data_IF_804440238102
#
_entry.id   IF_804440238102
#
_cell.length_a   1.000
_cell.length_b   1.000
_cell.length_c   1.000
_cell.angle_alpha   90.00
_cell.angle_beta   90.00
_cell.angle_gamma   90.00
#
_symmetry.space_group_name_H-M   'P 1'
#
loop_
_entity.id
_entity.type
_entity.pdbx_description
1 polymer ?
#
# COMPACT_ATOMS: atom_id res chain seq x y z
N UNK A 1 -34.22 -3.44 8.17
CA UNK A 1 -33.32 -2.25 8.02
C UNK A 1 -32.33 -2.57 6.74
N UNK A 2 -32.87 -2.11 5.73
CA UNK A 2 -31.40 -2.11 4.87
C UNK A 2 -30.49 -1.30 4.56
N UNK A 3 -29.68 -1.25 5.42
CA UNK A 3 -28.61 -0.78 5.45
C UNK A 3 -27.21 -1.35 5.77
N UNK A 4 -26.51 -1.37 4.09
CA UNK A 4 -25.60 -1.88 4.12
C UNK A 4 -24.60 -1.80 4.58
N UNK A 5 -23.63 -2.07 5.70
CA UNK A 5 -22.60 -1.72 6.49
C UNK A 5 -21.04 -1.77 5.73
N UNK A 6 -20.49 -1.17 5.80
CA UNK A 6 -18.67 -1.49 4.97
C UNK A 6 -17.58 -0.87 6.27
N UNK A 7 -16.97 -2.39 6.38
CA UNK A 7 -16.02 -1.99 7.30
C UNK A 7 -14.75 -1.51 6.40
N UNK A 8 -14.04 -0.55 6.77
CA UNK A 8 -12.69 -0.19 6.22
C UNK A 8 -11.96 0.16 7.37
N UNK A 9 -10.64 -0.14 6.47
CA UNK A 9 -9.46 -0.11 7.36
C UNK A 9 -8.54 0.47 7.15
N UNK A 10 -7.94 1.68 7.63
CA UNK A 10 -6.69 2.38 7.73
C UNK A 10 -5.74 1.92 8.58
N UNK A 11 -4.55 1.23 7.48
CA UNK A 11 -3.55 0.81 8.35
C UNK A 11 -2.19 2.19 8.43
N UNK A 12 -1.35 2.24 9.65
CA UNK A 12 -0.56 3.44 10.04
C UNK A 12 0.80 2.81 9.62
N UNK A 13 1.86 3.63 9.06
CA UNK A 13 3.21 3.60 9.53
C UNK A 13 3.49 3.07 10.79
N UNK A 14 4.69 2.67 11.47
CA UNK A 14 5.30 2.41 12.39
C UNK A 14 6.32 1.73 12.31
N UNK A 15 7.38 1.39 11.39
CA UNK A 15 8.24 0.43 11.14
C UNK A 15 8.22 -0.90 12.09
N UNK A 16 8.40 -0.94 13.09
CA UNK A 16 8.35 -2.27 14.00
C UNK A 16 7.18 -2.86 14.84
N UNK A 17 6.59 -1.62 14.77
CA UNK A 17 5.43 -1.68 15.52
C UNK A 17 4.32 -2.49 14.65
N UNK A 18 4.89 -2.60 13.10
CA UNK A 18 3.57 -3.13 12.12
C UNK A 18 3.57 -4.70 12.58
N UNK A 19 4.28 -5.37 13.08
CA UNK A 19 4.35 -6.85 14.14
C UNK A 19 2.99 -6.52 14.87
N UNK A 20 3.01 -6.05 15.62
CA UNK A 20 1.71 -6.07 16.72
C UNK A 20 0.43 -5.64 15.40
N UNK A 21 0.46 -5.02 14.71
CA UNK A 21 -0.70 -4.67 13.60
C UNK A 21 -1.36 -5.65 12.90
N UNK A 22 -0.19 -6.53 12.20
CA UNK A 22 -0.34 -8.31 11.73
C UNK A 22 -0.83 -9.22 12.89
N UNK A 23 -0.35 -9.15 14.09
CA UNK A 23 -0.72 -9.93 15.01
C UNK A 23 -2.19 -9.68 15.42
N UNK A 24 -2.62 -8.64 15.48
CA UNK A 24 -3.81 -7.96 16.25
C UNK A 24 -4.53 -8.56 15.11
N UNK A 25 -4.83 -8.49 13.44
CA UNK A 25 -5.16 -9.17 12.34
C UNK A 25 -5.57 -10.85 12.32
N UNK A 26 -4.64 -11.18 12.93
CA UNK A 26 -4.43 -12.36 12.75
C UNK A 26 -5.16 -13.16 13.95
N UNK A 27 -4.75 -12.32 14.91
CA UNK A 27 -5.87 -12.90 16.34
C UNK A 27 -7.63 -12.37 15.95
N UNK A 28 -7.78 -11.72 15.10
CA UNK A 28 -8.95 -10.75 14.94
C UNK A 28 -9.93 -11.97 14.29
N UNK A 29 -9.42 -13.10 12.94
CA UNK A 29 -9.41 -13.68 12.46
C UNK A 29 -9.52 -14.96 13.18
N UNK A 30 -9.02 -15.55 13.78
CA UNK A 30 -9.24 -16.48 15.02
C UNK A 30 -10.22 -16.47 15.60
N UNK A 31 -10.62 -15.46 16.19
CA UNK A 31 -12.15 -15.01 16.58
C UNK A 31 -13.59 -15.30 16.15
N UNK A 32 -13.11 -15.14 14.64
CA UNK A 32 -14.11 -15.47 13.48
C UNK A 32 -15.14 -14.82 12.98
N UNK A 33 -14.42 -13.43 13.76
CA UNK A 33 -15.27 -11.64 13.95
C UNK A 33 -14.83 -10.83 12.89
N UNK A 34 -13.41 -11.20 12.67
CA UNK A 34 -13.00 -10.24 11.38
C UNK A 34 -13.73 -10.00 9.98
N UNK A 35 -13.96 -8.82 9.82
CA UNK A 35 -15.09 -8.03 8.46
C UNK A 35 -14.45 -8.10 7.14
N UNK A 36 -14.69 -8.53 6.24
CA UNK A 36 -14.10 -8.55 5.34
C UNK A 36 -14.08 -7.04 4.43
N UNK A 37 -12.48 -6.43 4.84
CA UNK A 37 -12.69 -4.78 4.43
C UNK A 37 -13.33 -3.90 2.89
N UNK A 38 -13.85 -3.53 3.16
CA UNK A 38 -14.75 -2.64 1.92
C UNK A 38 -13.36 -2.19 1.14
N UNK A 39 -12.85 -1.21 1.95
CA UNK A 39 -11.49 -0.16 1.91
C UNK A 39 -10.59 -0.47 2.39
N UNK A 40 -9.14 -0.58 2.47
CA UNK A 40 -8.16 -0.75 3.09
C UNK A 40 -7.25 -0.19 2.80
N UNK A 41 -6.53 1.20 2.79
CA UNK A 41 -5.16 1.73 2.94
C UNK A 41 -4.19 1.51 4.18
N UNK A 42 -2.76 2.41 3.68
CA UNK A 42 -1.94 1.15 4.07
C UNK A 42 -0.69 2.54 3.91
N UNK A 43 0.23 3.08 4.57
CA UNK A 43 1.50 3.77 4.65
C UNK A 43 2.29 2.71 5.13
N UNK A 44 3.33 2.94 4.86
CA UNK A 44 4.91 2.15 5.48
C UNK A 44 4.63 0.67 5.72
N UNK A 45 5.39 0.20 6.84
CA UNK A 45 4.61 -0.80 7.20
C UNK A 45 3.18 -1.34 7.30
N UNK A 46 2.17 -0.38 7.10
CA UNK A 46 0.60 -0.41 6.93
C UNK A 46 0.76 -1.19 5.47
N UNK A 47 1.56 -0.73 4.59
CA UNK A 47 1.19 -0.73 3.39
C UNK A 47 1.80 -2.28 3.09
N UNK A 48 3.06 -2.75 3.51
CA UNK A 48 3.30 -4.03 3.72
C UNK A 48 2.21 -5.46 4.27
N UNK A 49 1.09 -4.73 5.10
CA UNK A 49 0.48 -5.48 5.98
C UNK A 49 -0.87 -5.12 4.86
N UNK A 50 -1.03 -4.17 4.04
CA UNK A 50 -2.85 -4.09 3.34
C UNK A 50 -2.91 -5.09 2.39
N UNK A 51 -1.78 -5.58 1.33
CA UNK A 51 -2.47 -6.40 0.33
C UNK A 51 -3.32 -7.52 1.27
N UNK A 52 -2.50 -8.11 1.94
CA UNK A 52 -2.87 -9.18 3.14
C UNK A 52 -4.51 -9.29 3.81
N UNK A 53 -4.16 -8.14 4.55
CA UNK A 53 -5.83 -7.48 5.45
C UNK A 53 -6.42 -7.18 4.34
N UNK A 54 -6.62 -6.72 3.22
CA UNK A 54 -7.36 -6.53 1.83
C UNK A 54 -7.78 -7.81 1.67
N UNK A 55 -7.06 -8.96 0.99
CA UNK A 55 -7.82 -10.13 0.77
C UNK A 55 -8.30 -10.92 2.22
N UNK A 56 -7.86 -10.80 3.23
CA UNK A 56 -8.69 -11.26 3.86
C UNK A 56 -7.96 -12.40 5.08
N UNK A 57 -8.60 -13.29 6.05
CA UNK A 57 -8.26 -14.24 6.67
C UNK A 57 -7.56 -15.32 5.94
N UNK A 58 -7.84 -15.77 4.37
CA UNK A 58 -6.76 -17.09 3.81
C UNK A 58 -5.66 -16.43 3.89
N UNK A 59 -5.01 -15.40 4.47
CA UNK A 59 -3.74 -14.32 3.94
C UNK A 59 -2.83 -14.60 5.44
N UNK A 60 -3.63 -14.99 6.19
CA UNK A 60 -3.16 -14.77 7.49
C UNK A 60 -1.75 -15.37 8.37
N UNK A 61 -1.76 -16.39 7.36
CA UNK A 61 -0.19 -17.24 7.66
C UNK A 61 0.63 -16.55 6.79
N UNK A 62 0.51 -15.94 5.16
CA UNK A 62 1.80 -15.41 5.01
C UNK A 62 2.17 -14.25 5.67
N UNK A 63 0.88 -13.32 6.05
CA UNK A 63 1.12 -12.25 7.14
C UNK A 63 1.52 -12.26 8.64
N UNK A 64 1.44 -13.48 9.02
CA UNK A 64 2.21 -14.23 10.22
C UNK A 64 3.65 -14.09 10.05
N UNK A 65 3.82 -14.93 8.64
CA UNK A 65 5.43 -15.49 8.44
C UNK A 65 5.77 -14.07 7.99
N UNK A 66 5.40 -13.03 7.23
CA UNK A 66 6.25 -12.41 6.69
C UNK A 66 6.71 -11.11 8.32
N UNK A 67 5.78 -11.41 8.72
CA UNK A 67 6.44 -10.43 10.45
C UNK A 67 7.29 -11.46 11.80
N UNK A 68 6.79 -12.27 11.53
CA UNK A 68 7.70 -13.64 12.22
C UNK A 68 9.26 -14.25 11.68
N UNK A 69 9.77 -14.00 10.45
CA UNK A 69 10.84 -14.75 9.73
C UNK A 69 11.68 -13.16 10.68
N UNK A 70 13.00 -14.02 11.06
CA UNK A 70 14.18 -13.54 11.53
C UNK A 70 14.39 -12.15 10.69
N UNK A 71 14.38 -12.74 9.08
CA UNK A 71 14.53 -11.24 8.73
C UNK A 71 13.94 -10.44 8.69
N UNK A 72 12.79 -10.06 8.77
CA UNK A 72 11.91 -8.82 9.16
C UNK A 72 12.09 -8.04 10.40
N UNK A 73 12.27 -8.70 11.42
CA UNK A 73 12.75 -8.67 12.32
C UNK A 73 14.14 -7.65 12.86
N UNK A 74 14.91 -8.17 11.71
CA UNK A 74 16.30 -7.57 11.86
C UNK A 74 16.41 -6.36 10.70
N UNK A 75 15.37 -6.55 9.53
CA UNK A 75 15.72 -5.30 8.93
C UNK A 75 14.79 -4.27 9.77
N UNK A 76 13.84 -4.26 10.47
CA UNK A 76 13.03 -3.31 10.97
C UNK A 76 13.64 -2.47 12.53
N UNK A 77 13.90 -3.35 12.90
CA UNK A 77 14.60 -3.42 15.05
C UNK A 77 16.62 -3.02 14.79
N UNK A 78 17.07 -3.52 13.85
CA UNK A 78 18.59 -3.44 14.02
C UNK A 78 18.89 -1.99 12.88
N UNK A 79 18.16 -1.79 11.98
CA UNK A 79 18.65 -1.11 11.31
C UNK A 79 18.22 0.81 11.66
N UNK A 80 16.45 0.97 11.93
CA UNK A 80 16.74 1.85 12.70
C UNK A 80 17.56 2.07 14.41
N UNK A 81 17.92 1.44 14.90
CA UNK A 81 18.22 1.50 16.20
C UNK A 81 20.02 1.87 16.06
N UNK A 82 20.54 1.22 14.34
CA UNK A 82 22.00 1.90 14.11
C UNK A 82 22.22 2.95 13.33
N UNK A 83 20.77 4.14 13.02
CA UNK A 83 21.04 4.81 12.06
C UNK A 83 21.43 6.34 12.51
N UNK A 84 21.52 6.29 13.95
CA UNK A 84 22.14 7.81 15.02
C UNK A 84 23.97 7.69 14.84
N UNK A 85 23.92 6.54 15.06
CA UNK A 85 25.74 6.39 14.81
C UNK A 85 26.51 6.27 13.40
N UNK A 86 25.54 5.10 12.49
CA UNK A 86 25.80 5.61 11.01
C UNK A 86 25.80 6.65 10.44
N UNK A 87 24.71 7.85 10.62
CA UNK A 87 24.70 9.12 10.37
C UNK A 87 25.98 10.02 10.57
N UNK A 88 26.07 9.76 11.70
CA UNK A 88 27.74 10.31 12.51
C UNK A 88 28.87 9.54 11.77
N UNK A 89 28.98 8.72 11.17
CA UNK A 89 29.93 7.61 10.46
C UNK A 89 30.29 8.22 8.99
N UNK A 90 28.93 8.96 8.19
CA UNK A 90 28.84 8.93 7.49
C UNK A 90 28.75 8.07 6.61
N UNK A 91 27.99 6.89 6.98
CA UNK A 91 28.17 5.66 6.31
C UNK A 91 26.69 5.73 5.02
N UNK A 92 27.11 4.79 4.04
CA UNK A 92 26.05 4.72 3.12
C UNK A 92 24.28 4.14 3.31
N UNK A 93 23.40 4.46 3.14
CA UNK A 93 21.61 4.52 3.31
C UNK A 93 21.78 2.44 3.19
N UNK A 94 21.06 1.96 4.21
CA UNK A 94 20.65 1.02 4.12
C UNK A 94 20.24 0.08 3.24
N UNK A 95 20.94 -0.98 2.82
CA UNK A 95 20.48 -1.94 1.65
C UNK A 95 19.01 -2.57 1.87
N UNK A 96 18.28 -2.50 0.64
CA UNK A 96 16.99 -2.43 0.59
C UNK A 96 16.55 -3.77 0.11
N UNK A 97 17.68 -4.39 -0.51
CA UNK A 97 17.21 -5.80 -0.98
C UNK A 97 16.94 -7.03 0.30
N UNK A 98 16.91 -7.21 0.82
CA UNK A 98 16.14 -7.83 1.94
C UNK A 98 14.83 -7.55 2.09
N UNK A 99 14.01 -6.25 1.88
CA UNK A 99 12.52 -5.79 1.94
C UNK A 99 12.43 -6.13 0.57
N UNK A 100 12.95 -5.80 -0.67
CA UNK A 100 12.84 -6.35 -1.90
C UNK A 100 12.13 -8.14 -2.09
N UNK A 101 13.63 -8.66 -1.84
CA UNK A 101 13.23 -9.95 -1.36
C UNK A 101 11.89 -10.66 -0.98
N UNK A 102 11.72 -9.95 0.40
CA UNK A 102 10.52 -10.31 1.04
C UNK A 102 9.26 -10.19 0.49
N UNK A 103 9.48 -8.88 -0.18
CA UNK A 103 7.95 -8.41 -0.87
C UNK A 103 7.87 -9.16 -2.60
N UNK A 104 8.96 -9.47 -2.79
CA UNK A 104 8.87 -10.72 -4.14
C UNK A 104 8.16 -12.16 -3.73
N UNK A 105 8.46 -12.87 -2.31
CA UNK A 105 8.16 -13.56 -2.35
C UNK A 105 6.93 -14.02 -1.47
N UNK A 106 6.30 -12.55 -1.22
CA UNK A 106 4.82 -13.21 -0.66
C UNK A 106 4.16 -11.59 -1.50
N UNK A 107 4.49 -11.19 -2.27
CA UNK A 107 3.35 -10.75 -3.26
C UNK A 107 4.16 -11.26 -4.96
N UNK A 108 3.24 -12.29 -5.40
CA UNK A 108 3.58 -12.87 -6.42
C UNK A 108 2.31 -12.82 -7.50
N UNK A 109 2.11 -13.04 -8.73
CA UNK A 109 1.09 -13.06 -9.48
C UNK A 109 -0.17 -13.37 -9.04
N UNK A 110 -0.19 -14.60 -8.54
CA UNK A 110 -1.30 -15.10 -7.62
C UNK A 110 -2.41 -13.76 -6.77
N UNK A 111 -1.21 -13.59 -6.21
CA UNK A 111 -1.71 -12.73 -5.12
C UNK A 111 -2.47 -11.36 -5.92
N UNK A 112 -1.76 -10.65 -7.01
CA UNK A 112 -2.24 -9.95 -7.96
C UNK A 112 -3.65 -9.87 -8.47
N UNK A 113 -3.41 -11.56 -8.70
CA UNK A 113 -4.71 -11.53 -9.59
C UNK A 113 -5.98 -11.83 -8.28
N UNK A 114 -6.08 -12.18 -7.43
CA UNK A 114 -6.86 -11.97 -6.48
C UNK A 114 -7.00 -10.59 -5.89
N UNK A 115 -6.28 -9.98 -5.81
CA UNK A 115 -6.34 -8.50 -5.64
C UNK A 115 -7.16 -8.03 -6.97
N UNK A 116 -7.00 -7.82 -7.80
CA UNK A 116 -7.68 -7.70 -9.01
C UNK A 116 -8.74 -8.21 -9.19
N UNK A 117 -9.40 -9.21 -8.67
CA UNK A 117 -10.49 -10.19 -8.41
C UNK A 117 -11.21 -9.14 -8.01
N UNK A 118 -11.46 -9.25 -6.35
CA UNK A 118 -11.70 -8.17 -5.22
C UNK A 118 -11.60 -6.66 -6.21
N UNK A 119 -10.95 -5.88 -6.43
CA UNK A 119 -11.26 -5.16 -6.71
C UNK A 119 -12.06 -4.73 -8.26
N UNK A 120 -12.65 -5.91 -8.82
CA UNK A 120 -13.79 -5.78 -10.03
C UNK A 120 -14.94 -5.88 -9.12
N UNK A 121 -15.22 -6.57 -8.18
CA UNK A 121 -16.10 -6.84 -7.26
C UNK A 121 -16.23 -5.39 -6.26
N UNK A 122 -15.68 -4.69 -6.52
CA UNK A 122 -16.44 -3.37 -6.11
C UNK A 122 -15.50 -3.05 -4.69
N UNK A 123 -14.07 -3.50 -4.33
CA UNK A 123 -13.35 -3.29 -3.26
C UNK A 123 -12.26 -2.38 -3.66
N UNK A 124 -11.51 -1.90 -2.61
CA UNK A 124 -10.60 -0.50 -3.16
C UNK A 124 -9.18 -1.08 -2.28
N UNK A 125 -8.06 -1.30 -2.57
CA UNK A 125 -6.96 -0.87 -2.26
C UNK A 125 -6.00 0.13 -2.34
N UNK A 126 -5.30 1.01 -1.25
CA UNK A 126 -4.52 1.91 -1.70
C UNK A 126 -3.32 2.39 -0.32
N UNK A 127 -2.26 2.81 -1.36
CA UNK A 127 -1.12 2.53 -1.02
C UNK A 127 -0.61 4.18 -0.95
N UNK A 128 0.07 4.82 0.35
CA UNK A 128 0.40 6.08 0.37
C UNK A 128 2.29 6.43 0.21
N UNK A 129 2.42 7.29 -0.67
CA UNK A 129 3.78 7.79 -0.74
C UNK A 129 4.01 8.58 -0.88
N UNK A 130 5.01 9.60 -0.42
CA UNK A 130 5.84 10.67 -1.17
C UNK A 130 6.51 11.23 -1.54
N UNK A 131 5.87 11.72 -2.87
CA UNK A 131 6.56 12.92 -4.05
C UNK A 131 6.98 14.19 -3.32
N UNK A 132 8.91 13.66 -3.29
CA UNK A 132 9.47 14.52 -2.88
C UNK A 132 10.22 15.58 -3.71
N UNK A 133 9.60 15.92 -5.18
CA UNK A 133 9.83 16.70 -6.40
C UNK A 133 8.11 17.48 -6.02
N UNK A 134 7.45 16.68 -6.01
CA UNK A 134 6.40 17.73 -6.12
C UNK A 134 5.26 18.07 -4.43
N UNK A 135 6.44 17.42 -3.76
CA UNK A 135 6.45 18.04 -2.25
C UNK A 135 5.17 17.44 -1.36
N UNK A 136 4.50 16.39 -2.17
CA UNK A 136 2.94 15.80 -2.10
C UNK A 136 2.91 14.63 -1.63
N UNK A 137 1.82 14.38 -0.64
CA UNK A 137 1.40 12.68 -0.69
C UNK A 137 0.53 12.36 -1.99
N UNK A 138 0.98 11.07 -2.19
CA UNK A 138 0.87 10.55 -3.48
C UNK A 138 -0.33 9.00 -3.02
N UNK A 139 -1.89 9.06 -3.53
CA UNK A 139 -2.25 7.72 -3.01
C UNK A 139 -2.72 7.01 -4.25
N UNK A 140 -1.73 5.89 -4.48
CA UNK A 140 -1.71 4.78 -5.39
C UNK A 140 -3.07 3.89 -4.91
N UNK A 141 -3.66 3.66 -6.77
CA UNK A 141 -5.01 2.72 -6.50
C UNK A 141 -3.91 1.63 -6.67
N UNK A 142 -3.88 0.50 -6.04
CA UNK A 142 -3.22 -0.94 -5.87
C UNK A 142 -4.10 -1.84 -6.98
N UNK A 143 -5.68 -1.44 -6.74
CA UNK A 143 -6.56 -2.67 -7.75
C UNK A 143 -6.46 -1.93 -9.02
N UNK A 144 -6.17 -1.02 -9.20
CA UNK A 144 -6.13 -0.82 -10.54
C UNK A 144 -4.83 -0.94 -11.30
N UNK A 145 -3.83 -0.93 -10.64
CA UNK A 145 -2.58 -1.39 -10.79
C UNK A 145 -2.64 -3.19 -11.19
N UNK A 146 -3.67 -3.97 -10.64
CA UNK A 146 -3.43 -5.20 -10.58
C UNK A 146 -4.78 -5.54 -11.95
N UNK A 147 -5.66 -4.83 -11.48
CA UNK A 147 -6.51 -4.62 -12.90
C UNK A 147 -6.17 -4.53 -14.17
N UNK A 148 -4.78 -3.90 -14.62
CA UNK A 148 -4.50 -3.06 -15.82
C UNK A 148 -3.96 -4.29 -16.94
N UNK A 149 -3.74 -5.56 -16.44
CA UNK A 149 -3.41 -6.25 -17.80
C UNK A 149 -1.55 -5.97 -18.23
N UNK A 150 -1.52 -5.08 -18.03
CA UNK A 150 0.10 -4.13 -17.93
C UNK A 150 1.25 -5.74 -17.58
N UNK A 151 2.29 -5.90 -18.28
CA UNK A 151 3.19 -7.07 -18.12
C UNK A 151 3.90 -6.14 -16.96
N UNK A 152 4.52 -5.55 -16.98
CA UNK A 152 5.07 -4.52 -15.30
C UNK A 152 4.14 -4.35 -14.23
N UNK A 153 2.99 -4.53 -14.38
CA UNK A 153 1.86 -4.35 -13.13
C UNK A 153 2.19 -5.12 -11.66
N UNK A 154 2.66 -6.37 -11.42
CA UNK A 154 3.15 -6.91 -10.94
C UNK A 154 4.72 -6.10 -10.25
N UNK A 155 5.65 -5.79 -10.94
CA UNK A 155 6.40 -5.04 -10.67
C UNK A 155 6.35 -3.79 -9.99
N UNK A 156 5.65 -2.61 -10.90
CA UNK A 156 4.85 -2.00 -10.43
C UNK A 156 4.19 -2.07 -9.11
N UNK A 157 3.36 -2.93 -8.59
CA UNK A 157 3.03 -3.15 -7.04
C UNK A 157 3.46 -3.44 -6.09
N UNK A 158 4.65 -4.22 -6.88
CA UNK A 158 6.02 -4.25 -5.43
C UNK A 158 6.71 -2.90 -5.33
N UNK A 159 7.02 -2.03 -6.57
CA UNK A 159 7.96 -1.13 -6.00
C UNK A 159 7.12 0.04 -5.73
N UNK A 160 5.93 0.42 -5.83
CA UNK A 160 4.79 0.91 -5.12
C UNK A 160 4.82 0.85 -3.63
N UNK A 161 4.89 -0.18 -2.93
CA UNK A 161 4.92 -0.96 -1.67
C UNK A 161 6.36 -0.68 -0.96
N UNK A 162 7.16 -1.26 -1.83
CA UNK A 162 9.12 -0.51 -1.30
C UNK A 162 8.84 0.93 -1.51
N UNK A 163 8.54 1.74 -2.16
CA UNK A 163 8.81 3.14 -2.36
C UNK A 163 7.84 3.95 -0.58
N UNK A 164 6.75 3.18 -0.37
CA UNK A 164 5.86 3.40 0.67
C UNK A 164 6.72 3.22 2.05
N UNK A 165 7.71 2.38 2.23
CA UNK A 165 8.19 1.89 3.34
C UNK A 165 9.62 2.41 3.29
N UNK A 166 10.10 3.12 2.11
CA UNK A 166 11.34 3.96 2.16
C UNK A 166 11.97 4.97 2.96
N UNK A 167 11.79 4.78 3.88
CA UNK A 167 11.92 6.06 5.74
C UNK A 167 13.07 6.78 4.76
N UNK A 168 13.11 8.33 4.64
CA UNK A 168 14.11 8.85 4.37
C UNK A 168 15.05 9.07 5.49
N UNK A 169 16.57 8.92 4.90
CA UNK A 169 18.10 8.86 5.82
C UNK A 169 17.98 7.16 5.88
N UNK A 170 16.99 6.30 6.24
CA UNK A 170 17.23 4.76 6.52
C UNK A 170 17.58 4.24 5.28
N UNK A 171 16.55 4.66 4.12
CA UNK A 171 16.66 3.93 2.71
C UNK A 171 16.55 4.90 2.04
N UNK A 172 17.19 4.53 0.72
CA UNK A 172 17.24 5.13 -0.32
C UNK A 172 16.01 5.24 -1.42
N UNK A 173 15.72 6.42 -1.56
CA UNK A 173 14.08 6.98 -2.62
C UNK A 173 14.09 5.98 -3.42
N UNK A 174 12.66 5.42 -4.08
CA UNK A 174 12.77 4.80 -4.99
C UNK A 174 12.17 5.61 -6.21
N UNK A 175 12.56 5.55 -7.45
CA UNK A 175 12.39 6.61 -8.10
C UNK A 175 11.45 5.61 -9.42
N UNK A 176 10.27 6.64 -9.69
CA UNK A 176 9.39 6.21 -10.64
C UNK A 176 9.69 7.00 -12.12
N UNK A 177 10.10 5.83 -13.55
CA UNK A 177 9.83 6.93 -15.06
C UNK A 177 8.31 7.09 -15.10
N UNK A 178 7.90 8.53 -15.12
CA UNK A 178 7.05 9.63 -15.94
C UNK A 178 7.04 9.98 -16.76
N UNK A 179 6.26 10.43 -17.71
CA UNK A 179 6.26 11.62 -18.74
C UNK A 179 5.38 12.43 -19.14
N UNK A 180 5.51 13.31 -18.99
CA UNK A 180 4.89 14.96 -19.11
C UNK A 180 5.43 15.75 -20.36
N UNK A 181 4.24 15.95 -21.04
CA UNK A 181 4.73 17.22 -22.11
C UNK A 181 5.73 16.66 -23.51
N UNK A 182 5.87 15.28 -23.19
CA UNK A 182 6.70 14.57 -24.35
C UNK A 182 8.03 14.50 -23.90
N UNK A 183 8.09 14.53 -22.17
CA UNK A 183 9.80 14.50 -21.86
C UNK A 183 9.62 13.45 -20.60
N UNK A 184 10.52 12.85 -20.98
CA UNK A 184 10.89 11.89 -19.26
C UNK A 184 11.16 12.50 -18.19
N UNK A 185 11.03 12.08 -16.94
CA UNK A 185 11.18 12.38 -15.94
C UNK A 185 11.18 11.18 -14.78
N UNK A 186 11.74 11.43 -13.31
CA UNK A 186 11.26 10.58 -12.64
C UNK A 186 11.32 10.95 -11.31
N UNK A 187 10.23 10.91 -10.83
CA UNK A 187 9.97 11.03 -9.72
C UNK A 187 10.25 10.31 -8.47
N UNK A 188 10.96 11.23 -7.50
CA UNK A 188 11.48 10.52 -6.17
C UNK A 188 10.29 10.56 -5.32
N UNK A 189 10.03 9.01 -4.84
CA UNK A 189 9.10 8.81 -3.78
C UNK A 189 10.22 8.10 -2.98
N UNK A 190 9.57 8.32 -1.62
CA UNK A 190 9.84 7.97 -0.11
C UNK A 190 8.51 7.50 0.70
N UNK A 191 9.14 7.32 1.74
CA UNK A 191 7.56 6.33 2.47
C UNK A 191 6.41 7.54 3.03
N UNK A 192 5.41 6.78 2.41
CA UNK A 192 3.87 8.02 3.08
C UNK A 192 4.32 8.56 4.30
N UNK A 193 4.83 8.01 5.26
CA UNK A 193 4.76 8.58 6.56
C UNK A 193 5.03 9.99 6.83
N UNK A 194 6.17 10.29 5.93
CA UNK A 194 6.69 11.52 5.83
C UNK A 194 5.66 12.56 5.79
N UNK A 195 4.69 12.65 5.09
CA UNK A 195 3.28 13.35 4.38
C UNK A 195 1.91 13.17 5.38
N UNK A 196 2.36 11.68 5.92
CA UNK A 196 0.59 11.31 6.39
C UNK A 196 1.02 9.45 7.60
N UNK A 197 1.00 9.32 8.83
CA UNK A 197 1.21 8.38 9.58
C UNK A 197 0.04 7.11 9.19
N UNK A 198 -1.31 7.80 8.33
CA UNK A 198 -2.50 7.00 7.94
C UNK A 198 -3.01 7.91 7.05
N UNK A 199 -4.13 7.78 6.13
CA UNK A 199 -4.95 8.12 5.70
C UNK A 199 -5.80 7.45 5.44
N UNK A 200 -7.24 8.26 5.73
CA UNK A 200 -8.76 8.06 5.34
C UNK A 200 -8.82 9.75 4.94
N UNK A 201 -9.58 9.67 3.47
CA UNK A 201 -10.43 10.77 2.76
C UNK A 201 -11.40 10.05 2.35
N UNK A 202 -12.57 10.23 3.36
CA UNK A 202 -14.09 9.48 2.70
C UNK A 202 -14.18 10.36 1.33
N UNK A 203 -14.04 11.60 1.19
CA UNK A 203 -14.28 12.48 -0.33
C UNK A 203 -13.29 11.55 -1.72
N UNK A 204 -11.93 11.10 -1.57
CA UNK A 204 -11.56 10.48 -2.25
C UNK A 204 -12.03 9.35 -2.99
N UNK A 205 -13.25 8.32 -1.95
CA UNK A 205 -13.93 7.32 -2.07
C UNK A 205 -15.16 7.49 -2.24
N UNK A 206 -15.60 7.89 -3.51
CA UNK A 206 -17.11 8.32 -3.95
C UNK A 206 -17.57 7.18 -3.73
N UNK A 207 -18.03 6.86 -1.99
CA UNK A 207 -18.34 5.87 -1.40
C UNK A 207 -20.04 5.77 -2.19
N UNK A 208 -21.15 6.94 -2.79
CA UNK A 208 -22.16 6.86 -3.30
C UNK A 208 -22.04 6.03 -4.59
N UNK A 209 -21.33 6.31 -5.52
CA UNK A 209 -20.65 5.25 -6.75
C UNK A 209 -20.34 4.28 -6.76
N UNK A 210 -19.86 3.60 -5.44
CA UNK A 210 -19.50 2.47 -4.58
C UNK A 210 -21.25 1.83 -4.37
N UNK A 211 -21.93 2.66 -4.31
CA UNK A 211 -23.43 1.90 -3.65
C UNK A 211 -24.33 1.84 -5.14
N UNK A 212 -23.76 2.69 -5.60
CA UNK A 212 -24.84 2.74 -7.16
C UNK A 212 -24.18 1.10 -8.05
N UNK A 213 -23.28 0.68 -7.68
CA UNK A 213 -22.42 -0.19 -8.36
C UNK A 213 -22.78 -1.67 -7.86
N UNK A 214 -22.87 -1.64 -6.28
CA UNK A 214 -23.50 -2.84 -5.90
C UNK A 214 -24.93 -2.90 -5.97
N UNK A 215 -25.55 -1.87 -6.12
CA UNK A 215 -27.57 -2.21 -5.98
C UNK A 215 -27.74 -2.39 -7.57
N UNK A 216 -26.65 -2.39 -8.48
CA UNK A 216 -27.04 -2.54 -9.97
C UNK A 216 -26.61 -4.03 -10.21
N UNK A 217 -27.04 -5.04 -9.88
CA UNK A 217 -26.60 -6.19 -10.34
C UNK A 217 -25.90 -6.64 -11.88
N UNK A 218 -24.73 -6.54 -11.93
CA UNK A 218 -23.48 -6.76 -13.28
C UNK A 218 -23.49 -6.24 -14.21
N UNK A 219 -23.89 -4.53 -14.09
CA UNK A 219 -23.32 -3.78 -15.01
C UNK A 219 -22.17 -3.02 -14.96
N UNK A 220 -21.35 -3.25 -15.80
CA UNK A 220 -20.04 -2.35 -16.15
C UNK A 220 -20.15 -0.59 -15.56
N UNK A 221 -19.26 -0.87 -14.48
CA UNK A 221 -19.11 0.32 -14.13
C UNK A 221 -18.07 1.02 -14.89
N UNK A 222 -18.60 2.23 -16.20
CA UNK A 222 -17.58 2.96 -17.06
C UNK A 222 -16.87 3.71 -16.23
N UNK A 223 -15.45 3.87 -16.68
CA UNK A 223 -14.64 4.83 -15.91
C UNK A 223 -14.90 6.46 -16.07
N UNK A 224 -15.23 6.87 -14.85
CA UNK A 224 -15.26 8.40 -15.14
C UNK A 224 -13.81 8.81 -15.52
N UNK A 225 -14.17 9.85 -16.92
CA UNK A 225 -12.85 10.87 -16.79
C UNK A 225 -12.75 11.67 -15.62
N UNK A 226 -10.97 11.65 -15.59
CA UNK A 226 -10.34 12.54 -14.96
C UNK A 226 -10.69 14.00 -15.08
N UNK A 227 -11.35 14.68 -14.30
CA UNK A 227 -11.53 15.85 -14.77
C UNK A 227 -10.26 16.60 -13.97
N UNK A 228 -9.41 17.55 -14.73
CA UNK A 228 -8.39 18.23 -14.50
C UNK A 228 -9.11 19.53 -13.69
N UNK A 229 -8.91 19.61 -12.84
CA UNK A 229 -8.91 21.16 -12.56
C UNK A 229 -8.07 21.68 -12.66
N UNK A 230 -7.84 22.55 -13.63
CA UNK A 230 -7.15 23.84 -13.97
C UNK A 230 -7.60 24.66 -13.11
N UNK A 231 -7.20 25.10 -12.17
CA UNK A 231 -7.03 26.39 -11.45
C UNK A 231 -5.65 27.53 -11.91
N UNK A 232 -6.05 28.71 -12.67
CA UNK A 232 -5.24 29.81 -12.63
C UNK A 232 -6.21 30.73 -12.23
N UNK A 233 -5.15 31.71 -11.71
CA UNK A 233 -3.74 32.12 -12.17
C UNK A 233 -3.41 32.34 -10.16
#
# INVERSE_FOLDING_TARGET
>A
DGVVHYAHLALSGGGANGAFGAGFLVGWSQTGKRPPFKIVTGVSTGALIAPFAFLGSAHDDALHEFYTTTATQDIFLFRMMSLLPRLLAGEALADTRPLVAMIEQYVDGALLKEIAEAHRRGRRLYIGTVDLDAQRFMVWNMGLIATSGHPESLALFRKVMLASSSVPVAFPPVFFPVEANGQRYDEMHVDGGVGSSMFYNGGLFETSKIRECAGRGGGRCGGGRSHRTHQHP
#
